data_IF_017254111120
#
_entry.id   IF_017254111120
#
_cell.length_a   1.000
_cell.length_b   1.000
_cell.length_c   1.000
_cell.angle_alpha   90.00
_cell.angle_beta   90.00
_cell.angle_gamma   90.00
#
_symmetry.space_group_name_H-M   'P 1'
#
loop_
_entity.id
_entity.type
_entity.pdbx_description
1 polymer ?
#
# COMPACT_ATOMS: atom_id res chain seq x y z
N UNK A 1 2.39 33.44 -45.03
CA UNK A 1 1.55 32.37 -45.73
C UNK A 1 1.06 32.66 -47.23
N UNK A 2 1.82 31.97 -48.32
CA UNK A 2 1.33 32.36 -49.58
C UNK A 2 0.25 31.21 -50.21
N UNK A 3 -0.71 32.34 -50.57
CA UNK A 3 -2.14 31.59 -51.18
C UNK A 3 -1.49 31.50 -52.68
N UNK A 4 -1.85 30.75 -53.02
CA UNK A 4 -1.66 30.04 -54.76
C UNK A 4 -3.08 30.13 -55.14
N UNK A 5 -3.67 30.90 -56.58
CA UNK A 5 -4.17 31.49 -57.08
C UNK A 5 -4.28 31.17 -58.91
N UNK A 6 -5.29 30.14 -59.51
CA UNK A 6 -4.86 30.28 -60.64
C UNK A 6 -5.25 31.22 -61.67
N UNK A 7 -5.49 31.61 -63.01
CA UNK A 7 -5.90 32.39 -63.59
C UNK A 7 -6.33 33.05 -64.05
N UNK A 8 -7.57 32.37 -62.48
CA UNK A 8 -9.46 32.51 -62.53
C UNK A 8 -9.41 33.13 -61.64
N UNK A 9 -8.61 33.54 -61.10
CA UNK A 9 -8.70 34.17 -59.38
C UNK A 9 -9.19 32.74 -57.99
N UNK A 10 -9.90 31.80 -58.56
CA UNK A 10 -9.52 30.76 -57.41
C UNK A 10 -8.21 30.30 -56.64
N UNK A 11 -8.42 30.19 -55.25
CA UNK A 11 -7.91 29.64 -53.86
C UNK A 11 -7.27 28.53 -54.34
N UNK A 12 -6.44 27.85 -55.06
CA UNK A 12 -5.85 26.60 -54.88
C UNK A 12 -5.15 26.01 -53.85
N UNK A 13 -4.16 26.63 -53.23
CA UNK A 13 -3.81 26.31 -52.00
C UNK A 13 -2.99 27.45 -51.25
N UNK A 14 -2.39 26.58 -50.01
CA UNK A 14 -2.22 27.88 -49.13
C UNK A 14 -0.43 26.78 -49.01
N UNK A 15 0.54 27.93 -48.92
CA UNK A 15 2.10 27.43 -48.45
C UNK A 15 2.30 27.81 -46.96
N UNK A 16 2.50 27.34 -46.04
CA UNK A 16 3.50 28.01 -44.81
C UNK A 16 4.67 27.68 -45.29
N UNK A 17 5.17 28.96 -45.21
CA UNK A 17 7.12 29.09 -45.03
C UNK A 17 7.34 28.99 -43.40
N UNK A 18 8.02 27.76 -43.08
CA UNK A 18 7.90 27.74 -42.06
C UNK A 18 9.54 27.49 -41.96
N UNK A 19 10.30 28.43 -41.16
CA UNK A 19 12.05 28.88 -41.19
C UNK A 19 12.47 27.66 -41.12
N UNK A 20 13.51 27.19 -41.27
CA UNK A 20 14.20 26.12 -40.83
C UNK A 20 14.80 26.28 -39.65
N UNK A 21 15.11 27.41 -38.79
CA UNK A 21 15.17 28.59 -37.61
C UNK A 21 14.36 27.80 -36.50
N UNK A 22 12.87 27.88 -36.92
CA UNK A 22 11.93 27.68 -36.32
C UNK A 22 11.53 26.12 -36.34
N UNK A 23 11.74 25.61 -36.92
CA UNK A 23 11.84 23.74 -36.98
C UNK A 23 13.01 23.04 -35.82
N UNK A 24 14.39 23.93 -36.39
CA UNK A 24 15.36 23.52 -35.48
C UNK A 24 15.34 23.92 -33.77
N UNK A 25 14.29 25.14 -33.36
CA UNK A 25 14.10 25.11 -32.04
C UNK A 25 13.54 24.58 -31.70
N UNK A 26 11.92 24.18 -32.16
CA UNK A 26 11.23 23.14 -32.17
C UNK A 26 11.40 22.01 -31.90
N UNK A 27 12.54 21.05 -32.87
CA UNK A 27 13.33 20.09 -32.84
C UNK A 27 14.18 20.02 -31.61
N UNK A 28 15.03 21.13 -31.00
CA UNK A 28 15.80 21.14 -30.17
C UNK A 28 15.17 20.80 -28.56
N UNK A 29 13.77 21.83 -28.96
CA UNK A 29 13.29 21.95 -27.64
C UNK A 29 12.57 20.54 -27.41
N UNK A 30 12.37 20.30 -27.75
CA UNK A 30 11.78 18.62 -28.22
C UNK A 30 12.56 17.39 -27.39
N UNK A 31 14.01 17.88 -28.20
CA UNK A 31 14.99 16.70 -27.98
C UNK A 31 15.54 16.92 -26.16
N UNK A 32 15.61 18.59 -25.69
CA UNK A 32 16.00 18.50 -24.36
C UNK A 32 15.11 17.94 -23.65
N UNK A 33 13.57 18.34 -23.52
CA UNK A 33 12.52 18.00 -22.82
C UNK A 33 13.02 16.48 -22.61
N UNK A 34 12.74 15.73 -23.82
CA UNK A 34 12.80 14.34 -23.69
C UNK A 34 14.41 14.01 -22.79
N UNK A 35 15.20 14.58 -22.88
CA UNK A 35 16.72 14.54 -22.22
C UNK A 35 15.82 14.70 -20.55
N UNK A 36 14.83 15.75 -20.25
CA UNK A 36 14.83 16.06 -19.05
C UNK A 36 14.04 15.03 -18.51
N UNK A 37 13.13 14.27 -19.36
CA UNK A 37 12.53 13.64 -18.47
C UNK A 37 12.69 12.36 -17.94
N UNK A 38 13.31 11.71 -19.21
CA UNK A 38 13.87 10.46 -19.21
C UNK A 38 14.33 9.66 -18.29
N UNK A 39 15.52 10.39 -17.47
CA UNK A 39 16.10 9.92 -16.46
C UNK A 39 14.92 10.20 -15.19
N UNK A 40 13.78 10.80 -14.74
CA UNK A 40 12.71 10.43 -13.96
C UNK A 40 12.35 9.51 -14.04
N UNK A 41 11.74 9.28 -15.07
CA UNK A 41 10.46 7.62 -15.44
C UNK A 41 11.47 6.35 -15.23
N UNK A 42 12.54 7.02 -15.57
CA UNK A 42 14.32 5.23 -15.43
C UNK A 42 14.09 5.41 -13.89
N UNK A 43 14.12 6.13 -13.10
CA UNK A 43 14.33 6.30 -11.64
C UNK A 43 13.49 5.90 -10.99
N UNK A 44 12.53 5.87 -11.42
CA UNK A 44 10.96 5.79 -10.54
C UNK A 44 10.54 4.16 -11.10
N UNK A 45 10.84 3.71 -12.15
CA UNK A 45 10.58 2.73 -12.73
C UNK A 45 11.66 1.20 -11.55
N UNK A 46 12.85 1.86 -11.49
CA UNK A 46 14.15 1.64 -10.57
C UNK A 46 13.67 1.02 -9.22
N UNK A 47 13.10 2.10 -8.76
CA UNK A 47 11.83 2.58 -7.12
C UNK A 47 11.31 1.69 -6.89
N UNK A 48 9.98 1.28 -7.97
CA UNK A 48 9.20 0.53 -8.33
C UNK A 48 9.44 -0.41 -9.05
N UNK A 49 9.79 -1.66 -8.27
CA UNK A 49 10.23 -3.14 -8.69
C UNK A 49 8.62 -3.58 -8.55
N UNK A 50 7.78 -3.96 -9.81
CA UNK A 50 7.13 -4.95 -9.57
C UNK A 50 5.14 -4.60 -9.31
N UNK A 51 4.98 -3.71 -9.00
CA UNK A 51 3.83 -3.60 -8.10
C UNK A 51 2.64 -5.01 -9.33
N UNK A 52 2.54 -5.78 -9.05
CA UNK A 52 1.38 -6.55 -9.37
C UNK A 52 1.08 -6.37 -10.52
N UNK A 53 1.70 -6.60 -11.89
CA UNK A 53 1.63 -6.37 -13.15
C UNK A 53 1.23 -5.13 -14.04
N UNK A 54 0.94 -3.97 -12.88
CA UNK A 54 -0.12 -3.14 -13.46
C UNK A 54 0.90 -1.89 -14.27
N UNK A 55 2.37 -2.26 -14.75
CA UNK A 55 3.17 -1.44 -15.00
C UNK A 55 3.89 -2.21 -16.33
N UNK A 56 3.78 -3.61 -16.63
CA UNK A 56 4.55 -4.43 -17.32
C UNK A 56 4.04 -3.63 -19.02
N UNK A 57 3.16 -3.25 -19.17
CA UNK A 57 3.21 -2.71 -20.80
C UNK A 57 3.85 -1.42 -20.99
N UNK A 58 3.96 -0.85 -19.82
CA UNK A 58 4.51 0.54 -19.99
C UNK A 58 6.02 -0.04 -19.74
N UNK A 59 6.30 -0.69 -19.41
CA UNK A 59 7.96 -1.48 -19.17
C UNK A 59 8.49 -1.70 -20.43
N UNK A 60 7.59 -2.87 -21.20
CA UNK A 60 8.26 -3.48 -22.57
C UNK A 60 8.49 -2.40 -23.07
N UNK A 61 6.99 -0.94 -23.31
CA UNK A 61 7.39 0.02 -24.12
C UNK A 61 8.89 1.17 -23.59
N UNK A 62 8.95 1.38 -22.31
CA UNK A 62 10.22 2.22 -22.11
C UNK A 62 11.54 1.46 -23.08
N UNK A 63 11.37 -0.08 -21.96
CA UNK A 63 12.92 -0.71 -22.76
C UNK A 63 12.88 -0.78 -24.34
N UNK A 64 12.37 -0.76 -24.90
CA UNK A 64 11.80 -0.73 -26.31
C UNK A 64 12.05 0.71 -26.89
N UNK A 65 11.78 1.97 -26.24
CA UNK A 65 12.10 3.46 -26.93
C UNK A 65 13.60 3.73 -26.12
N UNK A 66 14.43 2.92 -25.31
CA UNK A 66 15.26 3.31 -24.18
C UNK A 66 16.18 2.39 -25.38
N UNK A 67 15.96 1.42 -26.09
CA UNK A 67 16.67 0.77 -27.15
C UNK A 67 16.71 1.47 -28.49
N UNK A 68 15.76 2.09 -29.39
CA UNK A 68 15.69 2.89 -30.23
C UNK A 68 16.65 4.33 -30.37
N UNK A 69 16.60 4.92 -28.65
CA UNK A 69 17.19 5.74 -28.32
C UNK A 69 18.91 5.51 -28.93
N UNK A 70 19.23 5.01 -27.36
CA UNK A 70 20.13 4.25 -27.72
C UNK A 70 21.09 3.52 -28.65
N UNK A 71 19.97 2.87 -29.32
CA UNK A 71 21.44 1.82 -30.17
C UNK A 71 20.92 2.50 -31.67
N UNK A 72 19.59 2.60 -32.15
CA UNK A 72 19.31 3.06 -33.78
C UNK A 72 19.78 4.54 -33.76
N UNK A 73 19.34 5.11 -32.79
CA UNK A 73 19.28 6.83 -32.97
C UNK A 73 21.34 7.04 -33.59
N UNK A 74 22.07 6.51 -32.50
CA UNK A 74 23.39 6.78 -32.80
C UNK A 74 23.80 5.70 -34.18
N UNK A 75 23.24 5.03 -34.23
CA UNK A 75 24.10 3.94 -35.67
C UNK A 75 23.27 4.43 -37.15
N UNK A 76 22.02 4.95 -36.95
CA UNK A 76 21.26 5.95 -37.96
C UNK A 76 22.33 7.14 -38.51
N UNK A 77 22.96 7.35 -37.50
CA UNK A 77 23.65 8.76 -37.64
C UNK A 77 25.11 8.44 -38.18
N UNK A 78 25.77 7.29 -37.68
CA UNK A 78 27.02 7.11 -37.99
C UNK A 78 27.08 5.74 -39.02
N UNK A 79 26.19 4.85 -39.32
CA UNK A 79 26.26 3.83 -40.81
C UNK A 79 25.45 4.13 -41.81
N UNK A 80 24.59 5.29 -41.74
CA UNK A 80 23.87 5.84 -42.65
C UNK A 80 24.15 7.22 -42.51
N UNK A 81 25.12 7.67 -43.58
CA UNK A 81 24.92 9.02 -43.62
C UNK A 81 23.71 9.57 -44.21
N UNK A 82 23.17 9.93 -43.73
CA UNK A 82 21.44 10.45 -44.53
C UNK A 82 22.34 12.02 -44.04
N UNK A 83 21.63 12.37 -45.35
CA UNK A 83 21.67 13.75 -45.80
C UNK A 83 20.17 13.78 -45.56
N UNK A 84 20.17 15.30 -44.68
CA UNK A 84 19.11 15.42 -43.98
C UNK A 84 17.64 16.27 -44.66
N UNK A 85 18.10 15.62 -46.09
CA UNK A 85 16.99 16.27 -47.63
C UNK A 85 15.74 14.93 -47.89
N UNK A 86 16.22 13.87 -47.48
CA UNK A 86 15.84 12.45 -47.64
C UNK A 86 14.30 12.09 -46.89
N UNK A 87 14.56 12.48 -45.74
CA UNK A 87 13.29 12.64 -44.56
C UNK A 87 13.12 13.60 -45.06
N UNK A 88 11.22 13.22 -45.85
CA UNK A 88 10.67 14.96 -45.44
C UNK A 88 9.77 15.40 -44.38
N UNK A 89 10.27 16.74 -44.22
CA UNK A 89 9.99 17.49 -42.73
C UNK A 89 8.56 17.28 -42.34
N UNK A 90 7.65 16.24 -42.95
CA UNK A 90 6.41 16.51 -42.82
C UNK A 90 6.41 14.71 -41.53
N UNK A 91 7.46 13.81 -42.14
CA UNK A 91 7.42 12.24 -41.48
C UNK A 91 8.17 12.66 -40.21
N UNK A 92 9.37 13.74 -39.97
CA UNK A 92 10.23 13.92 -38.62
C UNK A 92 8.99 14.50 -38.59
N UNK A 93 8.29 15.65 -38.20
CA UNK A 93 7.11 16.24 -37.59
C UNK A 93 5.90 15.05 -37.33
N UNK A 94 5.53 14.44 -37.97
CA UNK A 94 4.74 13.31 -37.63
C UNK A 94 5.31 12.62 -36.50
N UNK A 95 6.59 12.12 -36.79
CA UNK A 95 7.41 10.78 -35.49
C UNK A 95 7.20 11.79 -34.67
N UNK A 96 8.00 13.03 -34.31
CA UNK A 96 8.62 14.12 -33.26
C UNK A 96 7.01 14.06 -32.72
N UNK A 97 5.88 14.71 -33.04
CA UNK A 97 4.34 14.70 -32.67
C UNK A 97 3.71 13.26 -32.20
N UNK A 98 4.13 12.61 -32.51
CA UNK A 98 3.01 11.49 -32.13
C UNK A 98 3.63 10.93 -30.74
N UNK A 99 5.35 10.81 -31.08
CA UNK A 99 6.05 10.78 -29.46
C UNK A 99 6.05 12.00 -28.59
N UNK A 100 5.71 12.66 -28.67
CA UNK A 100 5.71 14.04 -28.43
C UNK A 100 4.06 13.87 -27.44
N UNK A 101 3.22 13.62 -27.88
CA UNK A 101 1.42 13.43 -27.33
C UNK A 101 1.53 12.11 -26.52
N UNK A 102 2.33 10.86 -26.78
CA UNK A 102 2.65 10.02 -25.87
C UNK A 102 3.32 10.29 -24.44
N UNK A 103 4.46 10.96 -25.23
CA UNK A 103 5.40 10.97 -23.79
C UNK A 103 4.40 12.33 -22.83
N UNK A 104 3.60 13.04 -23.41
CA UNK A 104 2.95 13.99 -22.69
C UNK A 104 1.49 12.72 -21.76
N UNK A 105 0.93 11.78 -22.66
CA UNK A 105 0.06 10.94 -21.95
C UNK A 105 0.52 9.85 -21.12
N UNK A 106 1.99 9.45 -20.68
CA UNK A 106 2.97 9.30 -20.10
C UNK A 106 3.28 10.35 -18.70
N UNK A 107 3.58 11.09 -19.27
CA UNK A 107 3.68 12.68 -17.64
C UNK A 107 2.27 12.79 -17.67
N UNK A 108 1.25 12.95 -18.02
CA UNK A 108 -0.12 12.91 -17.58
C UNK A 108 -0.65 11.89 -16.38
N UNK A 109 -0.19 10.24 -17.20
CA UNK A 109 -0.05 9.25 -16.13
C UNK A 109 0.59 9.21 -14.95
N UNK A 110 1.87 9.96 -14.69
CA UNK A 110 2.69 10.20 -13.80
C UNK A 110 2.44 10.88 -13.29
N UNK A 111 2.00 12.39 -13.55
CA UNK A 111 1.26 13.43 -12.81
C UNK A 111 -0.02 12.94 -11.76
N UNK A 112 -0.82 12.56 -12.64
CA UNK A 112 -1.91 11.64 -12.11
C UNK A 112 -1.27 10.46 -11.02
N UNK A 113 -0.21 9.92 -11.26
CA UNK A 113 0.45 9.33 -9.89
C UNK A 113 1.15 10.10 -8.61
N UNK A 114 1.97 10.83 -8.81
CA UNK A 114 2.67 11.64 -8.40
C UNK A 114 1.56 13.08 -7.53
N UNK A 115 0.81 13.24 -8.69
CA UNK A 115 0.03 14.70 -7.90
C UNK A 115 -1.12 13.68 -7.39
N UNK A 116 -2.09 13.25 -8.37
CA UNK A 116 -3.74 12.64 -7.64
C UNK A 116 -3.49 11.74 -6.96
N UNK A 117 -2.37 11.10 -6.86
CA UNK A 117 -2.05 9.73 -5.52
C UNK A 117 -1.30 10.23 -4.42
N UNK A 118 -0.55 11.52 -4.70
CA UNK A 118 -0.17 12.01 -3.64
C UNK A 118 -1.18 12.57 -2.71
N UNK A 119 -2.30 13.76 -3.74
CA UNK A 119 -2.96 14.40 -3.14
C UNK A 119 -4.39 13.25 -2.45
N UNK A 120 -4.22 11.94 -3.05
CA UNK A 120 -5.59 11.23 -2.10
C UNK A 120 -4.86 10.26 -1.02
N UNK A 121 -3.38 10.15 -1.13
CA UNK A 121 -2.43 10.00 0.16
C UNK A 121 -2.71 10.89 1.14
N UNK A 122 -2.76 12.33 0.75
CA UNK A 122 -2.85 13.47 1.19
C UNK A 122 -4.33 13.96 1.84
N UNK A 123 -5.50 13.84 1.08
CA UNK A 123 -6.63 13.79 1.43
C UNK A 123 -7.44 12.82 1.95
N UNK A 124 -6.31 11.38 2.21
CA UNK A 124 -6.86 10.03 2.69
C UNK A 124 -5.62 10.28 4.10
N UNK A 125 -4.74 11.03 4.01
CA UNK A 125 -3.94 11.07 5.36
C UNK A 125 -3.78 12.38 6.01
N UNK A 126 -4.42 13.25 4.95
CA UNK A 126 -5.71 14.55 5.73
C UNK A 126 -7.23 13.65 6.15
N UNK A 127 -7.13 12.54 6.74
CA UNK A 127 -8.78 12.27 6.69
C UNK A 127 -8.88 13.21 8.23
N UNK A 128 -9.98 14.10 7.91
CA UNK A 128 -10.69 14.66 8.41
C UNK A 128 -11.33 13.41 9.71
N UNK A 129 -10.47 13.45 10.65
CA UNK A 129 -10.50 12.56 11.80
C UNK A 129 -12.35 12.19 11.98
N UNK A 130 -12.92 12.25 11.36
CA UNK A 130 -14.26 11.38 11.92
C UNK A 130 -14.53 10.09 12.42
N UNK A 131 -14.28 10.62 14.01
CA UNK A 131 -14.90 9.44 14.93
C UNK A 131 -15.81 8.61 13.91
N UNK A 132 -15.72 6.91 13.85
CA UNK A 132 -16.38 6.06 13.64
C UNK A 132 -16.14 4.79 13.97
N UNK A 133 -17.27 4.43 14.44
CA UNK A 133 -16.68 2.96 15.16
C UNK A 133 -16.78 1.72 14.05
N UNK A 134 -16.24 0.98 13.91
CA UNK A 134 -16.49 -0.25 12.78
C UNK A 134 -17.66 -1.54 13.44
N UNK A 135 -18.46 -1.21 12.80
CA UNK A 135 -19.65 -2.68 13.09
C UNK A 135 -18.59 -3.38 12.69
N UNK A 136 -19.42 -4.92 13.31
CA UNK A 136 -18.83 -6.60 13.25
C UNK A 136 -18.60 -7.15 11.23
N UNK A 137 -19.61 -6.42 10.33
CA UNK A 137 -19.61 -6.46 8.59
C UNK A 137 -18.03 -5.45 8.36
N UNK A 138 -17.47 -4.91 8.88
CA UNK A 138 -16.67 -3.45 8.44
C UNK A 138 -15.75 -4.72 9.21
N UNK A 139 -15.44 -4.69 9.99
CA UNK A 139 -14.29 -5.67 11.01
C UNK A 139 -13.98 -6.98 9.77
N UNK A 140 -15.51 -7.97 9.87
CA UNK A 140 -14.81 -8.93 9.02
C UNK A 140 -14.20 -8.65 7.54
N UNK A 141 -14.97 -7.59 6.73
CA UNK A 141 -14.39 -7.27 5.69
C UNK A 141 -12.66 -6.75 5.62
N UNK A 142 -12.16 -6.54 6.68
CA UNK A 142 -10.74 -5.98 6.64
C UNK A 142 -10.21 -7.09 6.94
N UNK A 143 -10.80 -8.20 8.37
CA UNK A 143 -9.82 -9.35 8.64
C UNK A 143 -9.80 -10.28 7.16
N UNK A 144 -11.04 -10.11 6.49
CA UNK A 144 -10.56 -11.10 4.96
C UNK A 144 -9.61 -10.09 4.18
N UNK A 145 -9.96 -8.91 3.89
CA UNK A 145 -8.82 -8.26 3.34
C UNK A 145 -7.11 -8.36 4.12
N UNK A 146 -7.04 -8.14 4.74
CA UNK A 146 -5.69 -8.34 5.41
C UNK A 146 -5.26 -9.42 6.24
N UNK A 147 -5.63 -10.38 6.21
CA UNK A 147 -5.09 -11.81 6.68
C UNK A 147 -5.21 -12.94 5.91
N UNK A 148 -5.41 -12.95 4.47
CA UNK A 148 -5.80 -13.62 3.53
C UNK A 148 -6.04 -15.28 4.51
N UNK A 149 -7.40 -15.21 4.79
CA UNK A 149 -7.67 -16.59 5.00
C UNK A 149 -9.48 -16.94 4.68
N UNK A 150 -9.66 -18.12 4.73
CA UNK A 150 -11.25 -18.42 4.20
C UNK A 150 -11.87 -18.54 5.59
N UNK A 151 -11.50 -18.60 6.82
CA UNK A 151 -11.76 -18.86 8.01
C UNK A 151 -12.97 -18.24 8.50
N UNK A 152 -13.57 -18.52 9.02
CA UNK A 152 -15.26 -17.70 9.36
C UNK A 152 -15.08 -17.98 10.71
N UNK A 153 -14.90 -15.93 11.16
CA UNK A 153 -14.39 -15.61 12.20
C UNK A 153 -16.26 -15.63 13.15
N UNK A 154 -15.81 -15.87 14.28
CA UNK A 154 -17.48 -15.60 14.91
C UNK A 154 -17.18 -15.44 16.55
N UNK A 155 -18.31 -14.62 16.88
CA UNK A 155 -17.79 -14.83 18.63
C UNK A 155 -18.65 -12.94 18.91
N UNK A 156 -17.24 -12.56 18.63
CA UNK A 156 -17.09 -10.90 18.29
C UNK A 156 -17.96 -9.98 19.44
N UNK A 157 -17.26 -10.50 20.43
CA UNK A 157 -17.35 -10.30 21.85
C UNK A 157 -16.53 -9.51 22.48
N UNK A 158 -16.49 -8.52 23.35
CA UNK A 158 -16.21 -7.23 24.02
C UNK A 158 -15.42 -7.89 24.81
N UNK A 159 -14.34 -7.51 25.65
CA UNK A 159 -13.60 -7.69 26.63
C UNK A 159 -14.66 -7.88 27.74
N UNK A 160 -14.97 -7.04 27.87
CA UNK A 160 -16.27 -6.90 29.30
C UNK A 160 -16.95 -7.95 29.33
N UNK A 161 -17.64 -8.53 28.09
CA UNK A 161 -18.50 -9.76 28.40
C UNK A 161 -17.99 -11.05 28.39
N UNK A 162 -16.55 -10.75 27.73
CA UNK A 162 -16.04 -12.06 28.19
C UNK A 162 -15.12 -12.29 29.35
N UNK A 163 -14.94 -11.30 30.20
CA UNK A 163 -14.39 -11.21 31.49
C UNK A 163 -15.57 -11.84 32.55
N UNK A 164 -16.59 -11.75 32.07
CA UNK A 164 -17.89 -12.36 32.41
C UNK A 164 -17.90 -14.13 32.33
N UNK A 165 -17.87 -13.84 30.93
CA UNK A 165 -17.96 -15.45 30.66
C UNK A 165 -17.99 -15.79 29.65
N UNK A 166 -16.77 -16.65 29.02
CA UNK A 166 -16.23 -17.46 27.98
C UNK A 166 -16.64 -18.59 27.80
N UNK A 167 -18.13 -18.65 27.78
CA UNK A 167 -18.76 -20.32 27.60
C UNK A 167 -18.87 -20.57 26.27
N UNK A 168 -19.55 -19.63 25.22
CA UNK A 168 -19.63 -19.54 24.08
C UNK A 168 -18.32 -19.45 22.67
N UNK A 169 -17.28 -19.73 24.09
CA UNK A 169 -16.13 -19.93 23.20
C UNK A 169 -15.70 -21.41 22.86
N UNK A 170 -15.79 -21.77 21.46
CA UNK A 170 -15.22 -23.36 21.83
C UNK A 170 -14.28 -23.75 22.37
N UNK A 171 -14.17 -25.22 22.85
CA UNK A 171 -13.30 -26.10 23.46
C UNK A 171 -11.83 -26.35 22.73
N UNK A 172 -12.35 -26.22 21.16
CA UNK A 172 -11.39 -26.65 20.11
C UNK A 172 -10.47 -25.96 19.58
N UNK A 173 -9.61 -26.64 19.03
CA UNK A 173 -8.56 -25.36 18.05
C UNK A 173 -8.70 -24.40 17.05
N UNK A 174 -7.85 -23.73 17.03
CA UNK A 174 -8.27 -22.57 16.65
C UNK A 174 -7.56 -21.35 16.73
N UNK A 175 -8.23 -20.18 15.96
CA UNK A 175 -7.09 -18.52 16.18
C UNK A 175 -8.39 -17.40 16.59
N UNK A 176 -8.03 -17.03 17.15
CA UNK A 176 -8.36 -15.62 17.45
C UNK A 176 -8.04 -14.32 17.11
N UNK A 177 -8.43 -13.57 17.21
CA UNK A 177 -8.23 -11.89 17.06
C UNK A 177 -8.69 -11.28 18.33
N UNK A 178 -7.68 -9.67 18.81
CA UNK A 178 -8.30 -9.08 19.68
C UNK A 178 -8.43 -7.40 18.56
N UNK A 179 -9.48 -6.93 18.86
CA UNK A 179 -10.16 -5.73 17.28
C UNK A 179 -10.69 -5.15 18.09
N UNK A 180 -9.95 -3.73 17.83
CA UNK A 180 -10.01 -2.45 18.37
C UNK A 180 -11.84 -1.51 17.22
N UNK A 181 -11.90 -1.55 17.64
CA UNK A 181 -13.43 -1.11 16.42
C UNK A 181 -13.12 0.49 16.41
N UNK A 182 -12.71 1.31 17.30
CA UNK A 182 -12.20 2.95 16.88
C UNK A 182 -10.99 2.78 16.90
N UNK A 183 -10.62 4.13 15.37
CA UNK A 183 -9.79 4.88 14.92
C UNK A 183 -9.07 5.77 15.80
N UNK A 184 -9.45 6.19 16.55
CA UNK A 184 -8.37 7.23 17.61
C UNK A 184 -7.58 6.52 17.73
N UNK A 185 -6.33 7.60 18.09
CA UNK A 185 -4.98 7.37 18.66
C UNK A 185 -5.41 6.57 20.23
N UNK A 186 -4.36 6.05 20.25
CA UNK A 186 -4.46 4.29 21.35
C UNK A 186 -4.07 5.73 22.65
N UNK A 187 -4.51 5.41 23.91
CA UNK A 187 -4.02 5.98 25.02
C UNK A 187 -3.55 4.84 25.80
N UNK A 188 -2.34 5.05 25.93
CA UNK A 188 -1.81 4.01 26.85
C UNK A 188 -1.63 3.96 28.44
N UNK A 189 -0.95 3.37 28.98
CA UNK A 189 -1.07 3.57 30.85
C UNK A 189 0.41 3.01 31.12
N UNK A 190 0.64 3.85 32.05
CA UNK A 190 2.36 3.25 32.25
C UNK A 190 1.51 2.29 33.42
N UNK A 191 0.97 1.40 34.00
CA UNK A 191 0.48 0.36 34.53
C UNK A 191 -0.22 -0.89 33.73
N UNK A 192 -0.49 -1.83 33.93
CA UNK A 192 -0.73 -2.43 33.09
C UNK A 192 -2.31 -3.20 33.71
N UNK A 193 -3.21 -3.74 33.80
CA UNK A 193 -4.12 -4.24 34.48
C UNK A 193 -3.66 -5.74 34.41
N UNK A 194 -2.97 -6.12 33.37
CA UNK A 194 -2.17 -7.67 33.49
C UNK A 194 -1.82 -7.97 35.10
N UNK A 195 -1.88 -9.46 35.52
CA UNK A 195 -1.53 -10.01 35.90
C UNK A 195 -0.21 -10.17 36.04
N UNK A 196 0.76 -10.52 37.44
CA UNK A 196 1.85 -10.80 37.03
C UNK A 196 2.71 -12.58 36.73
N UNK A 197 3.43 -12.39 35.78
CA UNK A 197 3.98 -13.94 35.27
C UNK A 197 4.72 -14.39 36.27
N UNK A 198 4.56 -15.81 36.22
CA UNK A 198 5.34 -16.51 37.67
C UNK A 198 6.48 -15.83 38.46
N UNK A 199 7.38 -15.55 37.20
CA UNK A 199 8.87 -15.47 38.12
C UNK A 199 8.66 -14.01 38.15
N UNK A 200 9.76 -13.45 39.54
CA UNK A 200 9.67 -12.40 40.44
C UNK A 200 10.09 -11.25 39.80
N UNK A 201 10.50 -11.48 38.39
CA UNK A 201 11.04 -10.60 37.56
C UNK A 201 10.17 -9.44 36.34
N UNK A 202 9.52 -10.30 36.22
CA UNK A 202 8.87 -10.28 34.85
C UNK A 202 7.41 -9.21 34.62
N UNK A 203 8.12 -7.64 34.59
CA UNK A 203 7.04 -7.14 34.41
C UNK A 203 5.92 -6.85 33.14
N UNK A 204 4.27 -7.07 33.83
CA UNK A 204 3.44 -7.04 32.54
C UNK A 204 3.59 -5.83 31.76
N UNK A 205 4.34 -4.06 31.98
CA UNK A 205 4.26 -3.60 31.51
C UNK A 205 5.83 -3.31 30.33
N UNK A 206 5.40 -2.76 29.43
CA UNK A 206 6.04 -2.06 28.15
C UNK A 206 6.48 -1.02 28.42
N UNK A 207 7.36 -0.20 28.43
CA UNK A 207 7.36 1.20 28.23
C UNK A 207 6.67 2.03 26.99
N UNK A 208 6.73 3.19 27.30
CA UNK A 208 4.82 4.05 26.54
C UNK A 208 5.93 4.25 25.31
N UNK A 209 7.35 4.22 25.08
CA UNK A 209 7.98 4.71 23.73
C UNK A 209 7.78 3.93 22.88
N UNK A 210 8.08 2.18 23.27
CA UNK A 210 7.93 0.85 22.91
C UNK A 210 6.53 0.61 22.68
N UNK A 211 5.71 0.97 23.33
CA UNK A 211 4.21 0.66 22.78
C UNK A 211 3.45 1.54 21.71
N UNK A 212 4.44 2.19 21.72
CA UNK A 212 3.86 4.07 20.06
C UNK A 212 4.50 3.27 19.26
N UNK A 213 5.89 2.82 19.50
CA UNK A 213 6.63 2.49 18.07
C UNK A 213 5.37 1.08 17.39
N UNK A 214 5.35 -0.02 18.79
CA UNK A 214 4.88 -1.18 18.01
C UNK A 214 3.18 -0.70 17.57
N UNK A 215 2.79 0.03 17.71
CA UNK A 215 1.35 0.27 17.08
C UNK A 215 1.12 0.69 15.89
N UNK A 216 0.20 0.12 14.86
CA UNK A 216 -0.28 0.12 14.10
C UNK A 216 -1.31 0.98 13.46
N UNK A 217 -0.97 2.12 12.68
CA UNK A 217 -2.15 2.68 12.62
C UNK A 217 -3.02 2.50 10.86
N UNK A 218 -4.49 2.51 11.05
CA UNK A 218 -5.35 2.46 9.73
C UNK A 218 -5.99 0.58 9.82
N UNK A 219 -5.67 -0.22 10.84
CA UNK A 219 -5.91 -1.36 10.96
C UNK A 219 -6.82 -1.34 12.18
N UNK A 220 -8.00 -2.41 12.12
CA UNK A 220 -8.81 -3.14 13.82
C UNK A 220 -7.96 -3.86 14.19
N UNK A 221 -7.07 -4.83 14.02
CA UNK A 221 -6.17 -5.67 14.39
C UNK A 221 -4.96 -5.82 15.19
N UNK A 222 -5.36 -5.64 16.42
CA UNK A 222 -3.91 -5.58 17.54
C UNK A 222 -3.67 -6.61 17.68
N UNK A 223 -4.50 -8.09 17.66
CA UNK A 223 -3.50 -9.32 18.29
C UNK A 223 -3.74 -10.54 17.51
N UNK A 224 -3.17 -11.58 17.22
CA UNK A 224 -3.72 -12.77 15.98
C UNK A 224 -3.09 -14.00 18.08
N UNK A 225 -4.07 -14.46 18.32
CA UNK A 225 -3.84 -15.59 19.00
C UNK A 225 -4.02 -16.91 18.97
N UNK A 226 -3.58 -18.02 19.47
CA UNK A 226 -4.20 -19.27 19.18
C UNK A 226 -4.09 -19.80 20.40
N UNK A 227 -4.66 -21.39 19.58
CA UNK A 227 -4.38 -22.13 21.01
C UNK A 227 -5.10 -23.50 20.59
N UNK A 228 -5.09 -24.82 21.04
CA UNK A 228 -5.47 -25.79 20.78
C UNK A 228 -6.65 -26.09 21.48
N UNK A 229 -7.12 -25.07 22.78
CA UNK A 229 -8.55 -24.97 23.35
C UNK A 229 -8.60 -23.73 23.66
N UNK A 230 -9.57 -22.99 22.80
CA UNK A 230 -9.64 -21.70 22.99
C UNK A 230 -10.11 -21.25 23.91
N UNK A 231 -11.72 -21.78 24.37
CA UNK A 231 -12.17 -21.30 25.45
C UNK A 231 -10.94 -21.35 26.82
N UNK A 232 -10.09 -22.18 26.99
CA UNK A 232 -9.26 -22.16 28.66
C UNK A 232 -8.51 -20.99 28.08
N UNK A 233 -7.83 -21.02 26.88
CA UNK A 233 -6.84 -19.94 26.71
C UNK A 233 -7.26 -18.48 26.83
N UNK A 234 -8.57 -18.23 26.23
CA UNK A 234 -9.34 -16.84 26.12
C UNK A 234 -10.01 -16.51 27.65
N UNK A 235 -10.58 -18.24 28.66
CA UNK A 235 -10.45 -17.59 29.80
C UNK A 235 -8.92 -17.60 30.51
N UNK A 236 -7.88 -17.45 30.47
CA UNK A 236 -6.79 -17.50 31.37
C UNK A 236 -6.29 -16.11 31.03
N UNK A 237 -6.48 -15.39 29.48
CA UNK A 237 -6.33 -14.20 28.90
C UNK A 237 -7.14 -13.37 29.65
N UNK A 238 -8.63 -13.72 29.88
CA UNK A 238 -9.39 -12.23 30.60
C UNK A 238 -8.80 -12.65 32.17
N UNK A 239 -8.62 -13.68 32.73
CA UNK A 239 -8.41 -13.55 34.33
C UNK A 239 -6.71 -13.03 34.08
N UNK A 240 -5.87 -13.02 33.67
CA UNK A 240 -4.57 -12.22 33.28
C UNK A 240 -4.95 -10.72 33.50
N UNK A 241 -6.19 -9.81 32.38
CA UNK A 241 -6.51 -8.98 32.23
C UNK A 241 -7.14 -8.38 33.91
N UNK A 242 -7.24 -9.60 34.76
CA UNK A 242 -8.34 -8.98 36.02
C UNK A 242 -6.95 -8.72 37.09
N UNK A 243 -5.41 -8.77 36.54
CA UNK A 243 -4.23 -8.80 37.56
C UNK A 243 -4.80 -10.26 38.22
N UNK A 244 -5.23 -10.54 37.75
CA UNK A 244 -5.07 -12.35 38.77
C UNK A 244 -3.89 -13.56 37.72
N UNK A 245 -2.61 -14.10 38.69
CA UNK A 245 -2.17 -14.99 38.28
C UNK A 245 -2.52 -15.86 36.77
N UNK A 246 -1.93 -15.78 36.07
CA UNK A 246 -2.37 -16.52 34.69
C UNK A 246 -1.44 -16.52 33.90
N UNK A 247 -0.80 -17.91 33.92
CA UNK A 247 0.18 -18.15 32.87
C UNK A 247 -0.09 -17.40 31.33
N UNK A 248 0.42 -16.12 31.04
CA UNK A 248 -0.12 -15.50 29.69
C UNK A 248 1.24 -14.64 29.34
N UNK A 249 1.67 -14.69 28.38
CA UNK A 249 2.87 -13.85 27.93
C UNK A 249 2.31 -12.96 26.77
N UNK A 250 1.93 -13.73 26.12
CA UNK A 250 1.23 -13.04 24.96
C UNK A 250 0.30 -12.38 24.40
N UNK A 251 0.22 -11.36 23.89
CA UNK A 251 -0.30 -10.42 24.01
C UNK A 251 -0.79 -9.59 24.90
N UNK A 252 0.04 -9.00 26.07
CA UNK A 252 0.13 -8.47 26.80
C UNK A 252 0.23 -7.05 27.09
N UNK A 253 0.55 -6.42 25.84
CA UNK A 253 0.24 -5.17 25.94
C UNK A 253 -1.06 -4.06 25.56
N UNK A 254 -1.85 -5.37 25.23
CA UNK A 254 -3.38 -5.14 25.20
C UNK A 254 -3.90 -4.23 26.32
N UNK A 255 -3.13 -5.13 27.47
CA UNK A 255 -3.78 -4.60 29.44
C UNK A 255 -3.17 -2.96 29.36
N UNK A 256 -2.26 -2.46 28.82
CA UNK A 256 -1.76 -0.90 29.20
C UNK A 256 -2.76 0.07 27.75
N UNK A 257 -3.85 -0.77 27.26
CA UNK A 257 -4.56 0.12 26.58
C UNK A 257 -5.75 0.76 27.51
N UNK A 258 -6.35 2.04 27.34
CA UNK A 258 -7.09 2.88 28.25
C UNK A 258 -8.59 2.31 28.06
N UNK A 259 -9.01 1.64 27.32
CA UNK A 259 -9.78 1.34 26.06
C UNK A 259 -10.35 0.01 26.08
N UNK A 260 -9.55 -0.98 26.43
CA UNK A 260 -9.03 -2.31 26.85
C UNK A 260 -10.38 -2.86 26.59
N UNK A 261 -11.29 -2.71 27.78
CA UNK A 261 -12.55 -3.38 28.12
C UNK A 261 -13.71 -3.19 26.58
N UNK A 262 -13.49 -2.47 25.54
CA UNK A 262 -14.33 -2.19 24.45
C UNK A 262 -14.02 -3.07 23.32
N UNK A 263 -12.65 -3.65 23.37
CA UNK A 263 -11.79 -4.43 22.29
C UNK A 263 -13.07 -5.50 22.18
N UNK A 264 -12.92 -6.11 20.95
CA UNK A 264 -13.64 -6.87 20.54
C UNK A 264 -13.20 -8.06 20.03
N UNK A 265 -13.18 -9.71 20.22
CA UNK A 265 -12.61 -10.71 19.98
C UNK A 265 -13.40 -11.64 19.41
N UNK A 266 -12.96 -12.07 18.37
CA UNK A 266 -13.51 -13.12 17.46
C UNK A 266 -13.17 -14.32 17.27
N UNK A 267 -13.45 -15.38 16.91
CA UNK A 267 -12.52 -16.40 17.01
C UNK A 267 -13.28 -17.17 15.73
N UNK A 268 -12.32 -18.55 15.21
CA UNK A 268 -11.96 -19.16 14.32
C UNK A 268 -11.65 -20.92 14.62
N UNK A 269 -12.62 -21.75 14.52
CA UNK A 269 -12.19 -22.91 14.43
C UNK A 269 -11.14 -23.59 13.32
N UNK A 270 -10.26 -24.12 13.11
CA UNK A 270 -9.34 -25.01 12.82
C UNK A 270 -9.07 -26.38 12.15
N UNK A 271 -9.26 -27.22 11.78
CA UNK A 271 -8.44 -28.73 11.87
C UNK A 271 -7.35 -28.27 11.49
N UNK A 272 -6.40 -27.68 10.62
CA UNK A 272 -4.87 -27.54 10.55
C UNK A 272 -4.49 -27.07 12.37
N UNK A 273 -3.02 -27.43 12.31
CA UNK A 273 -2.35 -26.92 13.23
C UNK A 273 -2.57 -25.16 13.58
N UNK A 274 -2.95 -24.90 15.13
CA UNK A 274 -2.99 -23.34 14.66
C UNK A 274 -2.12 -22.77 14.78
N UNK A 275 -1.01 -23.13 15.55
CA UNK A 275 0.32 -22.70 15.08
C UNK A 275 0.55 -22.01 14.08
N UNK A 276 0.65 -22.91 12.44
CA UNK A 276 0.79 -22.66 11.52
C UNK A 276 -0.27 -21.45 10.40
N UNK A 277 -1.52 -21.86 11.33
CA UNK A 277 -2.55 -20.83 10.78
C UNK A 277 -2.06 -19.52 11.45
N UNK A 278 -1.98 -19.34 12.48
CA UNK A 278 -2.12 -17.98 13.13
C UNK A 278 -0.24 -17.48 12.51
N UNK A 279 0.65 -18.06 12.18
CA UNK A 279 2.25 -17.73 11.38
C UNK A 279 1.89 -17.54 9.99
N UNK A 280 0.97 -17.82 9.34
CA UNK A 280 0.54 -17.34 8.11
C UNK A 280 -0.81 -16.46 8.23
N UNK A 281 -1.42 -16.03 9.05
CA UNK A 281 -2.31 -14.20 9.18
C UNK A 281 -1.12 -13.10 9.75
N UNK A 282 -0.12 -13.77 10.57
CA UNK A 282 0.86 -12.58 11.06
C UNK A 282 1.54 -12.68 9.69
N UNK A 283 2.37 -13.38 8.95
CA UNK A 283 2.79 -13.20 7.38
C UNK A 283 1.98 -12.32 6.47
N UNK A 284 0.64 -12.57 6.46
CA UNK A 284 -0.15 -11.88 5.69
C UNK A 284 -0.35 -10.75 6.11
N UNK A 285 -0.71 -10.35 7.78
CA UNK A 285 -0.74 -9.04 7.85
C UNK A 285 0.55 -7.75 8.00
N UNK A 286 2.11 -8.46 7.97
CA UNK A 286 3.41 -7.87 7.62
C UNK A 286 3.08 -7.54 6.38
N UNK A 287 2.74 -8.48 5.56
CA UNK A 287 2.57 -8.30 3.85
C UNK A 287 2.02 -6.54 3.58
N UNK A 288 0.90 -6.46 4.30
CA UNK A 288 -0.12 -5.59 4.04
C UNK A 288 1.04 -3.98 5.23
N UNK A 289 1.28 -4.30 5.84
CA UNK A 289 1.87 -3.02 6.74
C UNK A 289 3.53 -3.31 7.18
N UNK A 290 3.97 -2.99 6.09
CA UNK A 290 5.38 -2.78 5.70
C UNK A 290 6.09 -3.53 6.82
N UNK A 291 6.12 -4.70 7.21
CA UNK A 291 6.72 -5.95 7.59
C UNK A 291 6.21 -5.90 9.33
N UNK A 292 5.41 -4.54 9.79
CA UNK A 292 5.16 -4.73 11.16
C UNK A 292 4.33 -5.44 11.34
N UNK A 293 4.41 -6.14 12.89
CA UNK A 293 3.24 -7.05 13.79
C UNK A 293 2.24 -6.19 13.94
N UNK A 294 0.79 -7.29 13.78
CA UNK A 294 -0.42 -7.12 14.72
C UNK A 294 0.28 -6.05 16.24
N UNK A 295 -0.16 -5.21 16.93
CA UNK A 295 -0.12 -4.67 17.62
C UNK A 295 0.61 -5.36 19.40
N UNK A 296 0.09 -5.97 19.26
CA UNK A 296 0.49 -7.24 20.76
C UNK A 296 1.15 -8.37 20.34
N UNK A 297 1.60 -8.62 19.10
CA UNK A 297 2.50 -9.57 18.35
C UNK A 297 3.79 -9.93 18.78
N UNK A 298 4.78 -9.93 19.34
CA UNK A 298 6.34 -9.51 19.97
C UNK A 298 6.90 -10.31 19.13
N UNK A 299 6.79 -11.53 19.19
CA UNK A 299 7.91 -12.81 18.70
C UNK A 299 7.46 -13.63 17.27
N UNK A 300 8.54 -13.93 16.98
CA UNK A 300 8.02 -14.87 15.41
C UNK A 300 8.19 -16.46 16.11
#
# INVERSE_FOLDING_TARGET
MKVYQDSKGNINGYSWNISNKFIQTVVMGGCLLRLMLFPFVGLYLIFHPNEGGKYAFSRKWYNKILWTYSVILPLSVIFYGIRYDDITKAELLLLLGVHSIMLLGAFGAFIDDVFLNNNTVKENSASKSYHYNKNNVDMVAEISKELDCTLQFKGFKTIRELKESCSEVPSSNGVYLVLRRNNQQPVFSISSLGGYVKVPNDSPCYSLSYLQEQYVNGTCILYIGKSTNMRSRLRSYMRFGQGKRASHGGGRAIWQMTDVDDFVICWAETLENSRMVEWRMIQAFKLSHEGKRPFANMSD
#
